data_IF_915791439261
#
_entry.id   IF_915791439261
#
_cell.length_a   1.000
_cell.length_b   1.000
_cell.length_c   1.000
_cell.angle_alpha   90.00
_cell.angle_beta   90.00
_cell.angle_gamma   90.00
#
_symmetry.space_group_name_H-M   'P 1'
#
loop_
_entity.id
_entity.type
_entity.pdbx_description
1 polymer ?
#
# COMPACT_ATOMS: atom_id res chain seq x y z
N UNK A 1 -43.97 -33.76 23.64
CA UNK A 1 -42.11 -33.43 23.56
C UNK A 1 -42.23 -32.86 22.32
N UNK A 2 -41.27 -31.75 21.78
CA UNK A 2 -41.01 -30.85 20.74
C UNK A 2 -40.36 -31.31 19.59
N UNK A 3 -41.11 -31.13 18.20
CA UNK A 3 -40.64 -31.69 17.01
C UNK A 3 -41.44 -30.42 16.00
N UNK A 4 -41.36 -29.48 15.16
CA UNK A 4 -41.50 -28.41 14.93
C UNK A 4 -40.28 -28.36 13.41
N UNK A 5 -40.66 -28.01 12.28
CA UNK A 5 -41.12 -28.06 11.36
C UNK A 5 -40.52 -28.79 10.17
N UNK A 6 -41.17 -28.92 9.13
CA UNK A 6 -40.96 -29.73 7.21
C UNK A 6 -40.23 -28.36 6.29
N UNK A 7 -39.49 -28.47 5.88
CA UNK A 7 -38.56 -29.26 4.42
C UNK A 7 -39.09 -27.78 3.70
N UNK A 8 -38.08 -27.44 2.83
CA UNK A 8 -38.07 -27.90 1.35
C UNK A 8 -36.72 -27.54 0.84
N UNK A 9 -36.08 -28.48 -0.29
CA UNK A 9 -35.14 -28.60 -1.40
C UNK A 9 -35.18 -27.98 -2.61
N UNK A 10 -34.52 -27.09 -3.08
CA UNK A 10 -33.91 -27.56 -4.39
C UNK A 10 -34.74 -27.05 -5.66
N UNK A 11 -33.80 -25.60 -6.45
CA UNK A 11 -33.83 -26.02 -7.86
C UNK A 11 -34.24 -24.85 -9.14
N UNK A 12 -33.30 -24.08 -9.69
CA UNK A 12 -33.40 -23.07 -10.57
C UNK A 12 -32.89 -21.54 -9.97
N UNK A 13 -32.66 -20.66 -10.45
CA UNK A 13 -31.41 -21.01 -11.53
C UNK A 13 -31.30 -19.03 -12.01
N UNK A 14 -30.05 -18.77 -12.25
CA UNK A 14 -29.67 -17.88 -12.57
C UNK A 14 -29.36 -16.01 -11.65
N UNK A 15 -28.61 -15.73 -11.54
CA UNK A 15 -28.47 -14.50 -11.09
C UNK A 15 -27.38 -14.12 -9.85
N UNK A 16 -26.36 -14.34 -10.15
CA UNK A 16 -25.06 -13.75 -8.82
C UNK A 16 -25.51 -12.71 -9.16
N UNK A 17 -25.86 -11.49 -8.02
CA UNK A 17 -25.78 -10.00 -7.92
C UNK A 17 -24.08 -9.91 -7.42
N UNK A 18 -22.74 -9.40 -8.13
CA UNK A 18 -21.99 -8.90 -7.50
C UNK A 18 -22.01 -8.08 -6.11
N UNK A 19 -21.42 -8.68 -5.19
CA UNK A 19 -21.57 -7.84 -4.04
C UNK A 19 -20.93 -8.17 -2.93
N UNK A 20 -19.78 -8.35 -2.91
CA UNK A 20 -18.54 -8.21 -1.85
C UNK A 20 -17.23 -7.69 -2.33
N UNK A 21 -17.31 -6.30 -2.01
CA UNK A 21 -16.00 -5.48 -2.19
C UNK A 21 -16.03 -4.80 -0.93
N UNK A 22 -15.08 -5.88 -0.02
CA UNK A 22 -14.51 -5.17 1.23
C UNK A 22 -13.32 -4.89 0.49
N UNK A 23 -13.37 -3.09 0.63
CA UNK A 23 -12.18 -2.13 0.65
C UNK A 23 -11.99 -2.42 1.69
N UNK A 24 -11.33 -2.98 2.61
CA UNK A 24 -10.96 -3.13 3.71
C UNK A 24 -9.76 -1.85 4.55
N UNK A 25 -11.25 -0.28 4.72
CA UNK A 25 -11.14 -0.26 5.87
C UNK A 25 -11.91 -0.50 6.86
N UNK A 26 -11.35 -1.44 7.68
CA UNK A 26 -12.23 -1.36 9.21
C UNK A 26 -12.23 -0.28 9.94
N UNK A 27 -13.54 0.29 10.14
CA UNK A 27 -14.10 1.42 10.88
C UNK A 27 -13.72 0.90 12.71
N UNK A 28 -12.67 1.29 13.54
CA UNK A 28 -11.57 1.22 14.60
C UNK A 28 -13.06 1.39 15.55
N UNK A 29 -13.63 0.80 15.96
CA UNK A 29 -14.78 0.53 17.02
C UNK A 29 -13.93 0.96 18.33
N UNK A 30 -13.83 1.98 19.14
CA UNK A 30 -13.36 2.36 20.06
C UNK A 30 -14.27 1.94 21.17
N UNK A 31 -14.15 1.13 21.67
CA UNK A 31 -15.09 0.73 23.25
C UNK A 31 -14.07 0.98 24.40
N UNK A 32 -13.51 2.04 24.89
CA UNK A 32 -12.52 2.24 25.98
C UNK A 32 -13.78 2.84 27.04
N UNK A 33 -13.76 2.04 28.53
CA UNK A 33 -14.01 2.73 29.48
C UNK A 33 -12.38 3.53 29.98
N UNK A 34 -13.10 4.05 30.94
CA UNK A 34 -12.56 5.44 31.32
C UNK A 34 -10.56 5.38 32.07
N UNK A 35 -10.13 6.52 31.82
CA UNK A 35 -8.87 6.83 32.71
C UNK A 35 -7.60 6.70 32.28
N UNK A 36 -7.10 5.83 30.72
CA UNK A 36 -5.60 6.49 30.20
C UNK A 36 -5.69 7.09 28.95
N UNK A 37 -5.24 7.88 29.05
CA UNK A 37 -5.32 8.93 27.82
C UNK A 37 -4.85 7.71 26.93
N UNK A 38 -5.32 7.51 25.75
CA UNK A 38 -4.28 6.88 24.68
C UNK A 38 -2.94 7.82 23.82
N UNK A 39 -2.16 6.88 23.75
CA UNK A 39 -1.33 7.80 23.60
C UNK A 39 -1.23 8.48 21.80
N UNK A 40 -0.27 9.90 21.90
CA UNK A 40 -0.50 10.43 20.85
C UNK A 40 -0.17 9.71 19.32
N UNK A 41 -0.85 10.11 18.49
CA UNK A 41 -1.00 9.81 16.99
C UNK A 41 0.48 9.83 16.93
N UNK A 42 0.92 8.51 16.26
CA UNK A 42 2.63 8.48 16.12
C UNK A 42 2.91 7.48 14.87
N UNK A 43 3.61 8.15 14.08
CA UNK A 43 4.07 7.27 12.55
C UNK A 43 5.74 7.16 12.64
N UNK A 44 6.45 6.54 12.07
CA UNK A 44 7.35 6.48 11.86
C UNK A 44 7.74 5.71 10.11
N UNK A 45 9.32 5.95 9.88
CA UNK A 45 9.78 5.55 8.49
C UNK A 45 10.84 4.95 8.39
N UNK A 46 11.51 4.06 7.65
CA UNK A 46 12.43 3.62 7.49
C UNK A 46 12.76 3.32 6.23
N UNK A 47 13.51 4.29 5.44
CA UNK A 47 14.35 3.79 3.98
C UNK A 47 15.43 3.21 3.93
N UNK A 48 15.54 1.86 3.16
CA UNK A 48 16.89 1.40 2.16
C UNK A 48 17.02 1.65 1.50
N UNK A 49 17.93 2.30 0.80
CA UNK A 49 18.10 2.70 -0.49
C UNK A 49 19.44 2.12 -1.01
N UNK A 50 19.38 1.29 -2.07
CA UNK A 50 20.65 0.99 -2.61
C UNK A 50 21.86 2.64 -2.99
N UNK A 51 21.40 3.58 -3.14
CA UNK A 51 21.90 4.28 -4.01
C UNK A 51 22.97 4.88 -2.66
N UNK A 52 22.41 5.24 -1.55
CA UNK A 52 22.70 5.55 0.25
C UNK A 52 23.62 4.35 0.43
N UNK A 53 23.80 2.82 0.18
CA UNK A 53 24.18 2.09 0.51
C UNK A 53 23.49 1.59 1.60
N UNK A 54 21.93 1.71 1.93
CA UNK A 54 21.01 0.81 3.01
C UNK A 54 20.71 -0.28 2.82
N UNK A 55 20.92 -0.69 1.89
CA UNK A 55 20.84 -2.52 1.73
C UNK A 55 22.07 -3.33 2.11
N UNK A 56 23.55 -2.52 2.19
CA UNK A 56 24.39 -2.88 2.87
C UNK A 56 24.97 -4.32 4.00
N UNK A 57 24.27 -3.60 4.88
CA UNK A 57 24.13 -4.31 6.25
C UNK A 57 23.08 -5.30 6.24
N UNK A 58 22.53 -5.79 5.70
CA UNK A 58 21.43 -6.89 5.16
C UNK A 58 21.80 -8.56 5.43
N UNK A 59 20.98 -8.83 6.57
CA UNK A 59 21.85 -10.72 6.42
C UNK A 59 21.19 -11.42 5.04
N UNK A 60 22.33 -12.17 4.29
CA UNK A 60 21.67 -12.43 3.41
C UNK A 60 22.25 -14.07 3.09
N UNK A 61 21.05 -14.69 2.31
CA UNK A 61 21.84 -16.07 2.39
C UNK A 61 20.66 -16.75 0.96
N UNK A 62 21.80 -17.10 -0.09
CA UNK A 62 21.24 -17.04 -1.74
C UNK A 62 21.03 -15.46 -2.38
N UNK A 63 21.08 -14.64 -1.68
CA UNK A 63 21.20 -13.63 -1.88
C UNK A 63 22.50 -12.63 -2.02
N UNK A 64 23.10 -11.80 -3.02
CA UNK A 64 24.05 -10.40 -3.01
C UNK A 64 23.74 -9.40 -3.54
N UNK A 65 24.43 -8.25 -2.05
CA UNK A 65 24.58 -7.02 -2.35
C UNK A 65 25.20 -7.00 -3.51
N UNK A 66 24.77 -6.24 -4.60
CA UNK A 66 26.07 -5.90 -6.17
C UNK A 66 26.32 -4.92 -5.95
N UNK A 67 27.49 -4.44 -7.13
CA UNK A 67 27.91 -3.25 -6.49
C UNK A 67 27.53 -1.82 -7.11
N UNK A 68 26.15 -2.22 -7.70
CA UNK A 68 25.05 -1.12 -7.52
C UNK A 68 24.20 -1.13 -5.94
N UNK A 69 24.72 -1.34 -4.88
CA UNK A 69 23.92 -1.53 -4.06
C UNK A 69 22.38 -2.87 -3.88
N UNK A 70 22.30 -3.19 -5.35
CA UNK A 70 21.02 -3.80 -5.18
C UNK A 70 20.65 -5.13 -4.48
N UNK A 71 19.98 -5.82 -4.06
CA UNK A 71 19.62 -7.23 -3.40
C UNK A 71 19.03 -7.50 -5.03
N UNK A 72 20.52 -9.10 -4.80
CA UNK A 72 20.16 -9.83 -6.17
C UNK A 72 20.24 -11.02 -5.90
N UNK A 73 19.55 -12.10 -6.44
CA UNK A 73 19.93 -13.56 -6.30
C UNK A 73 21.42 -13.74 -6.52
N UNK A 74 22.00 -14.44 -6.06
CA UNK A 74 23.66 -14.81 -5.65
C UNK A 74 23.93 -16.37 -6.45
N UNK A 75 24.27 -16.08 -7.76
CA UNK A 75 24.44 -17.71 -8.50
C UNK A 75 25.35 -18.65 -8.38
N UNK A 76 26.02 -18.39 -6.85
CA UNK A 76 27.27 -19.37 -6.09
C UNK A 76 26.23 -19.90 -5.09
N UNK A 77 25.36 -19.54 -4.58
CA UNK A 77 24.37 -19.90 -3.09
C UNK A 77 23.18 -19.74 -2.82
N UNK A 78 22.43 -19.24 -4.27
CA UNK A 78 20.98 -19.63 -4.36
C UNK A 78 20.63 -20.98 -3.96
N UNK A 79 19.62 -21.68 -3.88
CA UNK A 79 18.85 -22.81 -3.28
C UNK A 79 17.68 -22.96 -4.27
N UNK A 80 17.49 -24.39 -4.43
CA UNK A 80 16.49 -24.78 -5.02
C UNK A 80 15.11 -25.40 -4.00
N UNK A 81 14.11 -24.75 -4.06
CA UNK A 81 12.93 -25.04 -3.61
C UNK A 81 12.00 -25.21 -4.57
N UNK A 82 10.72 -25.94 -4.02
CA UNK A 82 9.35 -26.21 -4.79
C UNK A 82 8.51 -24.94 -4.62
N UNK A 83 7.41 -24.79 -5.35
CA UNK A 83 6.22 -24.52 -4.66
C UNK A 83 5.79 -25.34 -3.58
N UNK A 84 5.17 -24.03 -2.46
CA UNK A 84 4.52 -25.02 -0.83
C UNK A 84 3.01 -25.78 -1.24
N UNK A 85 2.81 -25.89 -2.59
CA UNK A 85 1.37 -26.02 -3.05
C UNK A 85 1.22 -26.87 -4.18
N UNK A 86 0.38 -28.13 -4.33
CA UNK A 86 0.59 -28.51 -5.99
C UNK A 86 0.03 -27.71 -6.53
N UNK A 87 0.68 -27.70 -7.96
CA UNK A 87 0.29 -27.19 -9.37
C UNK A 87 -1.48 -26.76 -9.15
N UNK A 88 -1.88 -25.63 -9.03
CA UNK A 88 -3.28 -25.41 -9.77
C UNK A 88 -4.15 -25.49 -8.20
N UNK A 89 -3.53 -25.84 -6.54
CA UNK A 89 -4.18 -26.34 -6.07
C UNK A 89 -4.60 -25.39 -5.12
N UNK A 90 -3.64 -23.82 -5.00
CA UNK A 90 -4.18 -22.97 -4.40
C UNK A 90 -4.62 -22.12 -4.49
N UNK A 91 -5.83 -21.96 -3.80
CA UNK A 91 -7.12 -20.88 -4.24
C UNK A 91 -7.51 -21.00 -5.67
N UNK A 92 -7.84 -21.81 -6.23
CA UNK A 92 -7.65 -22.06 -8.14
C UNK A 92 -6.97 -21.82 -8.72
N UNK A 93 -4.93 -21.32 -8.25
CA UNK A 93 -4.27 -21.26 -9.23
C UNK A 93 -3.13 -21.70 -8.27
N UNK A 94 -1.95 -20.80 -8.91
CA UNK A 94 -0.11 -20.95 -7.74
C UNK A 94 -0.04 -20.35 -6.86
N UNK A 95 0.87 -20.40 -6.18
CA UNK A 95 0.99 -19.96 -4.62
C UNK A 95 2.48 -19.06 -5.40
N UNK A 96 3.35 -19.54 -6.12
CA UNK A 96 4.22 -19.22 -6.56
C UNK A 96 3.80 -19.33 -8.63
N UNK A 97 4.84 -20.10 -8.99
CA UNK A 97 4.96 -20.91 -10.06
C UNK A 97 4.42 -22.79 -10.48
N UNK A 98 4.05 -23.12 -9.31
CA UNK A 98 3.59 -24.48 -9.38
C UNK A 98 4.38 -25.09 -9.94
N UNK A 99 5.90 -24.87 -9.59
CA UNK A 99 6.67 -26.22 -9.90
C UNK A 99 8.46 -25.60 -9.22
N UNK A 100 9.49 -26.24 -9.40
CA UNK A 100 10.16 -25.35 -8.97
C UNK A 100 10.85 -24.18 -8.95
N UNK A 101 11.74 -23.91 -8.25
CA UNK A 101 12.61 -22.71 -8.60
C UNK A 101 13.80 -22.18 -7.46
N UNK A 102 14.49 -21.41 -8.20
CA UNK A 102 15.88 -20.36 -7.55
C UNK A 102 15.19 -19.48 -6.75
N UNK A 103 16.15 -19.76 -5.35
CA UNK A 103 15.30 -18.54 -4.14
C UNK A 103 16.59 -18.44 -2.98
N UNK A 104 16.52 -17.03 -2.70
CA UNK A 104 17.55 -16.31 -1.91
C UNK A 104 16.58 -15.19 -1.34
N UNK A 105 17.19 -15.37 0.26
CA UNK A 105 16.53 -14.29 1.33
C UNK A 105 17.27 -13.36 1.77
N UNK A 106 17.26 -12.09 1.65
CA UNK A 106 17.90 -11.01 3.02
C UNK A 106 17.11 -10.39 4.04
N UNK A 107 17.58 -10.28 4.93
CA UNK A 107 16.69 -9.73 6.26
C UNK A 107 17.80 -8.20 6.69
N UNK A 108 16.38 -7.43 6.38
CA UNK A 108 17.19 -6.08 7.20
C UNK A 108 17.51 -6.13 8.55
N UNK A 109 18.11 -5.44 9.07
CA UNK A 109 18.97 -5.39 10.52
C UNK A 109 17.77 -4.97 11.50
N UNK A 110 17.79 -5.23 12.49
CA UNK A 110 16.77 -4.93 14.00
C UNK A 110 16.47 -3.31 13.09
N UNK A 111 14.77 -3.08 13.77
CA UNK A 111 14.98 -1.56 13.46
C UNK A 111 14.17 -1.22 14.59
N UNK A 112 14.40 -0.70 15.36
CA UNK A 112 13.82 0.16 16.93
C UNK A 112 12.73 1.12 16.11
N UNK A 113 11.55 0.78 16.81
CA UNK A 113 10.07 1.95 16.43
C UNK A 113 10.44 3.65 17.01
N UNK A 114 10.64 3.38 18.12
CA UNK A 114 10.51 4.68 19.36
C UNK A 114 9.38 5.03 19.18
N UNK A 115 8.67 4.18 19.06
CA UNK A 115 7.60 3.98 19.75
C UNK A 115 6.38 2.26 19.81
N UNK A 116 5.32 2.47 20.65
CA UNK A 116 4.57 1.08 20.55
C UNK A 116 3.87 1.13 18.95
N UNK A 117 4.16 0.59 18.14
CA UNK A 117 3.56 0.75 16.75
C UNK A 117 2.68 -0.20 16.73
N UNK A 118 1.57 -0.13 16.17
CA UNK A 118 0.48 -0.93 16.36
C UNK A 118 0.69 -1.71 14.64
N UNK A 119 0.48 -1.09 13.43
CA UNK A 119 0.43 -1.17 12.40
C UNK A 119 1.71 -1.29 11.56
N UNK A 120 2.44 -2.43 10.36
CA UNK A 120 3.43 -1.65 9.52
C UNK A 120 3.65 -2.31 8.36
N UNK A 121 3.68 -1.14 7.23
CA UNK A 121 3.73 -1.73 5.73
C UNK A 121 5.44 -1.86 5.03
N UNK A 122 5.52 -2.68 4.28
CA UNK A 122 6.65 -2.78 3.58
C UNK A 122 6.58 -2.81 2.17
N UNK A 123 6.79 -1.40 1.70
CA UNK A 123 7.11 -1.29 0.20
C UNK A 123 8.08 -1.28 -0.27
N UNK A 124 8.24 -1.79 -1.30
CA UNK A 124 9.90 -2.12 -2.50
C UNK A 124 9.35 -1.19 -3.56
N UNK A 125 10.58 -0.82 -4.34
CA UNK A 125 10.85 -0.85 -5.74
C UNK A 125 11.68 -1.88 -6.69
N UNK A 126 11.43 -2.68 -7.04
CA UNK A 126 12.32 -3.65 -8.20
C UNK A 126 12.48 -3.84 -9.21
N UNK A 127 13.10 -3.92 -9.92
CA UNK A 127 12.69 -4.77 -11.42
C UNK A 127 12.71 -6.27 -11.14
N UNK A 128 11.67 -6.89 -11.80
CA UNK A 128 11.65 -8.24 -12.28
C UNK A 128 10.85 -8.31 -13.24
N UNK A 129 12.71 -8.93 -14.07
CA UNK A 129 12.49 -9.77 -15.12
C UNK A 129 11.21 -10.73 -15.48
N UNK A 130 11.26 -11.19 -16.58
CA UNK A 130 9.89 -12.12 -16.66
C UNK A 130 10.58 -13.81 -16.24
N UNK A 131 10.29 -14.42 -15.89
CA UNK A 131 10.39 -15.80 -14.78
C UNK A 131 11.45 -15.30 -13.53
N UNK A 132 11.09 -14.36 -13.03
CA UNK A 132 11.32 -13.87 -11.50
C UNK A 132 9.71 -12.87 -10.73
N UNK A 133 10.24 -13.31 -9.28
CA UNK A 133 9.99 -12.57 -8.44
C UNK A 133 9.86 -12.24 -7.07
N UNK A 134 9.17 -11.94 -6.72
CA UNK A 134 9.55 -11.25 -4.96
C UNK A 134 8.79 -11.52 -4.34
N UNK A 135 8.72 -11.81 -2.59
CA UNK A 135 7.96 -12.19 -1.48
C UNK A 135 8.56 -10.97 -0.55
N UNK A 136 8.09 -10.71 -0.10
CA UNK A 136 7.97 -9.65 1.35
C UNK A 136 7.80 -9.94 2.46
N UNK A 137 8.23 -10.15 3.56
CA UNK A 137 7.79 -10.43 4.85
C UNK A 137 8.03 -9.20 6.16
N UNK A 138 7.39 -9.44 6.97
CA UNK A 138 7.69 -8.81 7.81
C UNK A 138 7.46 -9.36 9.23
N UNK A 139 8.38 -9.16 11.07
CA UNK A 139 7.86 -9.39 11.81
C UNK A 139 7.99 -7.95 12.61
N UNK A 140 7.46 -8.69 14.05
CA UNK A 140 7.71 -7.28 15.31
C UNK A 140 8.58 -8.23 15.95
N UNK A 141 8.85 -7.60 17.18
CA UNK A 141 9.40 -7.77 18.52
C UNK A 141 8.82 -7.25 19.56
N UNK A 142 7.91 -8.29 20.33
CA UNK A 142 6.33 -7.42 21.55
C UNK A 142 7.10 -7.21 22.47
N UNK A 143 8.15 -8.09 22.64
CA UNK A 143 9.39 -7.95 23.86
C UNK A 143 10.84 -8.20 23.88
N UNK A 144 11.89 -7.74 24.60
CA UNK A 144 12.91 -7.73 23.62
C UNK A 144 12.98 -9.38 24.29
N UNK A 145 13.75 -9.63 22.64
CA UNK A 145 13.91 -11.22 22.15
C UNK A 145 12.88 -11.88 21.99
N UNK A 146 11.10 -11.55 21.85
CA UNK A 146 10.32 -12.12 21.58
C UNK A 146 9.49 -11.57 20.39
N UNK A 147 9.98 -12.06 19.51
CA UNK A 147 9.19 -12.31 17.90
C UNK A 147 7.71 -12.88 17.64
N UNK A 148 7.36 -12.46 16.72
CA UNK A 148 6.23 -12.95 16.17
C UNK A 148 6.72 -13.63 14.96
N UNK A 149 6.14 -14.35 14.25
CA UNK A 149 6.47 -15.16 13.16
C UNK A 149 6.78 -14.20 12.19
N UNK A 150 7.09 -14.54 11.19
CA UNK A 150 7.21 -13.83 9.77
C UNK A 150 5.86 -14.01 9.18
N UNK A 151 5.21 -12.86 8.78
CA UNK A 151 3.97 -12.38 8.05
C UNK A 151 4.51 -12.08 6.72
N UNK A 152 3.92 -12.47 5.95
CA UNK A 152 3.69 -11.61 4.53
C UNK A 152 2.97 -10.93 4.24
N UNK A 153 3.70 -9.93 3.34
CA UNK A 153 2.48 -8.91 2.86
C UNK A 153 2.61 -8.51 1.43
N UNK A 154 2.93 -9.51 0.56
CA UNK A 154 2.77 -9.86 -0.97
C UNK A 154 4.11 -10.49 -1.78
N UNK A 155 3.09 -11.35 -2.74
CA UNK A 155 3.98 -11.63 -3.71
C UNK A 155 4.10 -10.84 -4.86
N UNK A 156 4.83 -10.68 -5.66
CA UNK A 156 4.98 -9.42 -6.69
C UNK A 156 6.16 -10.13 -7.74
N UNK A 157 5.30 -9.95 -8.85
CA UNK A 157 5.67 -9.38 -10.24
C UNK A 157 5.17 -8.16 -11.25
N UNK A 158 6.20 -7.63 -11.74
CA UNK A 158 5.92 -6.64 -12.88
C UNK A 158 4.66 -7.25 -13.77
N UNK A 159 5.21 -8.32 -14.17
CA UNK A 159 4.05 -8.49 -14.98
C UNK A 159 3.68 -10.34 -14.36
N UNK A 160 2.50 -10.14 -15.54
CA UNK A 160 1.80 -11.82 -14.95
C UNK A 160 1.59 -12.92 -15.78
N UNK A 161 3.29 -13.20 -16.65
CA UNK A 161 3.43 -14.50 -17.08
C UNK A 161 4.29 -15.31 -16.62
N UNK A 162 4.51 -15.13 -15.31
CA UNK A 162 5.34 -16.04 -14.63
C UNK A 162 4.65 -16.15 -13.51
N UNK A 163 3.87 -15.51 -12.33
CA UNK A 163 3.38 -15.91 -11.57
C UNK A 163 1.81 -14.93 -11.61
N UNK A 164 0.97 -15.15 -10.87
CA UNK A 164 -0.20 -13.86 -11.01
C UNK A 164 0.47 -13.45 -9.20
N UNK A 165 0.71 -12.27 -9.12
CA UNK A 165 1.11 -11.16 -7.95
C UNK A 165 0.01 -11.39 -6.88
N UNK A 166 -0.14 -11.53 -5.64
CA UNK A 166 -1.03 -11.61 -5.03
C UNK A 166 -0.39 -11.61 -3.51
N UNK A 167 -1.97 -10.79 -2.47
CA UNK A 167 -1.90 -11.09 -0.81
C UNK A 167 -2.11 -11.96 -0.63
N UNK A 168 -1.68 -12.38 0.74
CA UNK A 168 -2.49 -13.70 0.90
C UNK A 168 -3.96 -13.82 1.84
N UNK A 169 -4.51 -14.76 2.07
CA UNK A 169 -5.71 -14.81 2.37
C UNK A 169 -5.39 -15.88 3.93
N UNK A 170 -6.25 -15.52 4.85
CA UNK A 170 -6.18 -15.74 6.56
C UNK A 170 -5.12 -15.70 6.84
N UNK A 171 -3.59 -14.58 6.75
CA UNK A 171 -3.23 -14.32 7.32
C UNK A 171 -2.96 -13.65 8.77
N UNK A 172 -3.76 -14.41 9.44
CA UNK A 172 -3.71 -13.99 11.27
C UNK A 172 -3.39 -15.08 11.86
N UNK A 173 -2.70 -15.37 13.11
CA UNK A 173 -2.91 -15.26 14.74
C UNK A 173 -2.77 -14.66 15.82
N UNK A 174 -2.64 -15.19 16.97
CA UNK A 174 -2.67 -14.85 17.92
C UNK A 174 -2.10 -13.05 18.40
N UNK A 175 -0.96 -12.66 17.66
CA UNK A 175 0.08 -12.42 17.58
C UNK A 175 -0.44 -10.58 16.62
N UNK A 176 -0.51 -10.73 15.59
CA UNK A 176 -1.29 -10.02 14.49
C UNK A 176 -2.28 -10.49 13.15
N UNK A 177 -2.50 -9.93 12.46
CA UNK A 177 -3.61 -9.90 11.01
C UNK A 177 -3.09 -9.30 10.04
N UNK A 178 -2.24 -9.43 8.75
CA UNK A 178 -2.19 -8.55 7.62
C UNK A 178 -3.64 -8.95 7.09
N UNK A 179 -4.12 -7.42 6.96
CA UNK A 179 -5.04 -6.66 5.41
C UNK A 179 -4.38 -6.45 4.80
N UNK A 180 -4.24 -6.94 3.51
CA UNK A 180 -4.07 -7.32 2.82
C UNK A 180 -2.33 -6.90 2.76
N UNK A 181 -2.14 -5.77 2.44
CA UNK A 181 -0.73 -5.71 2.29
C UNK A 181 -0.52 -4.45 4.26
N UNK A 182 -1.17 -4.23 4.90
CA UNK A 182 -0.78 -3.83 6.44
C UNK A 182 -0.96 -4.93 7.37
N UNK A 183 0.21 -5.08 8.03
CA UNK A 183 0.16 -6.23 9.27
C UNK A 183 -0.38 -5.12 10.48
N UNK A 184 -1.36 -5.62 11.31
CA UNK A 184 -1.93 -4.86 12.32
C UNK A 184 -1.04 -6.00 12.81
N UNK A 185 -0.71 -5.50 14.28
CA UNK A 185 -0.50 -6.83 15.45
C UNK A 185 -2.02 -6.41 16.48
N UNK A 186 -2.55 -8.02 17.58
CA UNK A 186 -2.99 -7.38 18.40
C UNK A 186 -2.99 -6.21 19.03
N UNK A 187 -3.58 -5.77 20.16
CA UNK A 187 -3.50 -5.01 20.72
C UNK A 187 -2.27 -5.28 22.25
N UNK A 188 -1.46 -4.79 22.87
CA UNK A 188 -0.65 -4.75 23.61
C UNK A 188 -0.55 -3.32 24.24
N UNK A 189 -0.03 -3.42 26.11
CA UNK A 189 0.10 -2.13 26.36
C UNK A 189 1.53 -1.34 25.97
N UNK A 190 1.94 -2.28 25.18
CA UNK A 190 3.32 -1.64 24.87
C UNK A 190 3.42 -1.75 22.94
N UNK A 191 2.41 -2.18 22.57
CA UNK A 191 2.57 -2.08 21.14
C UNK A 191 3.88 -2.81 20.48
N UNK A 192 4.05 -3.16 18.67
CA UNK A 192 5.55 -3.75 18.56
C UNK A 192 6.63 -2.54 19.38
N UNK A 193 7.86 -3.12 19.80
CA UNK A 193 8.59 -2.26 20.07
C UNK A 193 9.89 -2.41 18.66
N UNK A 194 10.25 -3.23 17.62
CA UNK A 194 11.75 -3.51 17.11
C UNK A 194 10.19 -4.16 15.94
N UNK A 195 10.90 -4.07 14.53
CA UNK A 195 10.66 -4.83 13.31
C UNK A 195 11.93 -5.38 12.58
N UNK A 196 11.61 -6.26 11.38
CA UNK A 196 12.43 -6.28 10.63
C UNK A 196 11.86 -6.62 9.40
N UNK A 197 12.40 -6.34 8.29
CA UNK A 197 11.54 -7.03 6.99
C UNK A 197 12.79 -7.90 6.18
N UNK A 198 12.10 -8.84 5.47
CA UNK A 198 12.42 -9.74 4.51
C UNK A 198 11.99 -10.07 3.45
N UNK A 199 13.09 -10.14 2.61
CA UNK A 199 13.08 -9.84 1.04
C UNK A 199 13.31 -11.66 0.29
N UNK A 200 12.48 -12.21 -0.44
CA UNK A 200 13.09 -13.33 -0.62
C UNK A 200 13.09 -12.99 -2.10
N UNK A 201 14.04 -13.53 -2.86
CA UNK A 201 13.98 -13.07 -4.18
C UNK A 201 14.47 -14.81 -5.04
N UNK A 202 13.55 -14.80 -5.99
CA UNK A 202 12.90 -15.90 -6.55
C UNK A 202 13.10 -15.65 -8.48
N UNK A 203 13.59 -17.00 -8.97
CA UNK A 203 14.02 -16.95 -10.21
C UNK A 203 13.66 -18.89 -11.06
N UNK A 204 12.91 -18.84 -11.95
CA UNK A 204 12.72 -19.74 -13.06
C UNK A 204 14.27 -20.41 -13.80
N UNK A 205 15.32 -19.25 -13.78
CA UNK A 205 16.23 -19.54 -14.01
C UNK A 205 17.82 -18.93 -13.24
N UNK A 206 18.35 -19.82 -12.94
CA UNK A 206 19.51 -19.03 -11.65
C UNK A 206 20.74 -17.88 -12.37
N UNK A 207 20.12 -17.72 -14.00
CA UNK A 207 21.28 -16.53 -14.28
C UNK A 207 20.41 -15.22 -14.38
N UNK A 208 19.29 -15.67 -13.95
CA UNK A 208 18.02 -14.57 -13.66
C UNK A 208 17.91 -14.10 -13.00
N UNK A 209 17.40 -12.79 -12.11
CA UNK A 209 17.00 -12.14 -10.73
C UNK A 209 16.50 -10.94 -10.92
N UNK A 210 15.48 -11.05 -10.13
CA UNK A 210 15.22 -9.33 -9.28
C UNK A 210 16.20 -8.71 -9.30
N UNK A 211 15.72 -7.36 -9.30
CA UNK A 211 16.86 -6.41 -8.73
C UNK A 211 15.83 -5.05 -7.69
N UNK A 212 16.57 -5.30 -6.49
CA UNK A 212 15.66 -4.37 -5.34
C UNK A 212 16.36 -3.24 -5.17
N UNK A 213 15.89 -2.22 -5.08
CA UNK A 213 16.94 -0.78 -5.29
C UNK A 213 16.67 -0.19 -4.15
N UNK A 214 15.35 -0.36 -3.35
CA UNK A 214 14.65 0.49 -2.39
C UNK A 214 13.51 -0.40 -1.33
N UNK A 215 13.66 -0.46 -0.53
CA UNK A 215 12.03 -0.71 0.51
C UNK A 215 12.61 0.02 1.09
N UNK A 216 11.06 0.53 1.98
CA UNK A 216 10.59 1.29 2.46
C UNK A 216 9.55 0.88 3.85
N UNK A 217 9.53 1.08 5.29
CA UNK A 217 8.39 0.41 5.88
C UNK A 217 8.40 1.64 6.78
N UNK A 218 6.54 2.02 6.65
CA UNK A 218 5.65 2.97 7.17
C UNK A 218 4.86 2.09 8.64
N UNK A 219 5.07 3.00 9.33
CA UNK A 219 4.62 2.62 10.79
C UNK A 219 3.39 3.61 10.98
N UNK A 220 2.84 2.72 12.25
CA UNK A 220 1.97 3.85 12.91
C UNK A 220 1.46 3.06 14.30
N UNK A 221 0.95 3.63 14.89
CA UNK A 221 0.19 3.07 16.50
C UNK A 221 -1.65 3.32 15.84
N UNK A 222 -2.43 3.23 16.94
CA UNK A 222 -3.52 3.56 16.69
C UNK A 222 -4.36 4.94 15.52
N UNK A 223 -4.68 5.09 14.44
CA UNK A 223 -5.30 5.50 13.93
C UNK A 223 -6.36 6.86 14.69
N UNK A 224 -6.62 7.91 14.80
CA UNK A 224 -6.80 9.13 15.47
C UNK A 224 -7.92 10.11 14.90
N UNK A 225 -8.99 10.89 15.28
CA UNK A 225 -9.41 11.70 14.23
C UNK A 225 -9.29 12.55 15.74
N UNK A 226 -7.92 13.73 15.43
CA UNK A 226 -7.95 14.32 15.95
C UNK A 226 -9.03 15.62 16.41
N UNK A 227 -8.97 16.30 17.36
CA UNK A 227 -10.16 17.09 17.80
C UNK A 227 -9.29 19.03 17.39
N UNK A 228 -8.07 18.73 17.19
CA UNK A 228 -7.11 20.37 17.13
C UNK A 228 -6.08 19.53 15.86
N UNK A 229 -6.26 20.51 14.76
CA UNK A 229 -5.49 20.17 13.69
C UNK A 229 -4.25 20.92 13.92
N UNK A 230 -3.41 20.18 13.21
CA UNK A 230 -2.01 21.33 13.08
C UNK A 230 -2.06 22.58 12.13
N UNK A 231 -1.45 23.43 12.93
CA UNK A 231 -1.75 24.81 11.45
C UNK A 231 -1.07 24.53 10.87
N UNK A 232 -1.28 24.49 9.00
CA UNK A 232 -0.43 24.66 8.04
C UNK A 232 0.46 25.91 7.99
N UNK A 233 1.19 26.04 6.62
CA UNK A 233 2.05 26.94 6.52
C UNK A 233 1.70 27.38 5.20
N UNK A 234 1.40 29.12 5.85
CA UNK A 234 1.49 30.19 4.53
C UNK A 234 2.16 29.93 2.88
N UNK A 235 3.70 29.44 3.49
CA UNK A 235 4.35 29.69 2.34
C UNK A 235 3.75 28.58 0.78
N UNK A 236 2.93 27.60 1.56
CA UNK A 236 3.02 26.31 0.15
C UNK A 236 1.44 26.63 -0.25
N UNK A 237 0.53 27.64 0.71
CA UNK A 237 -0.91 27.75 0.08
C UNK A 237 -0.96 28.90 -1.41
N UNK A 238 -2.26 28.74 -2.10
CA UNK A 238 -2.28 28.75 -3.61
C UNK A 238 -1.17 28.07 -4.54
N UNK A 239 -0.92 26.78 -4.23
CA UNK A 239 0.02 26.32 -4.92
C UNK A 239 -0.71 25.01 -5.45
N UNK A 240 -0.79 24.69 -6.51
CA UNK A 240 -1.40 23.64 -7.75
C UNK A 240 -0.61 23.10 -8.48
N UNK A 241 -0.36 21.91 -8.73
CA UNK A 241 0.33 21.24 -9.19
C UNK A 241 -0.82 20.57 -10.90
N UNK A 242 -0.06 20.74 -11.68
CA UNK A 242 -0.89 20.80 -13.49
C UNK A 242 -1.00 19.08 -13.34
N UNK A 243 -1.63 18.21 -12.47
CA UNK A 243 -1.67 16.51 -12.28
C UNK A 243 -2.84 16.67 -13.61
N UNK A 244 -2.86 15.29 -14.74
CA UNK A 244 -3.82 15.12 -15.09
C UNK A 244 -5.05 14.70 -14.27
N UNK A 245 -6.24 14.98 -14.79
CA UNK A 245 -7.82 14.86 -14.09
C UNK A 245 -8.10 14.05 -15.08
N UNK A 246 -8.18 12.39 -14.48
CA UNK A 246 -9.31 11.28 -14.89
C UNK A 246 -10.03 11.03 -14.25
N UNK A 247 -11.78 10.30 -14.60
CA UNK A 247 -12.59 9.79 -13.60
C UNK A 247 -11.93 8.19 -13.24
N UNK A 248 -12.63 7.70 -12.68
CA UNK A 248 -12.52 6.15 -12.83
C UNK A 248 -14.15 5.90 -13.27
N UNK A 249 -14.81 6.57 -13.20
CA UNK A 249 -16.22 6.54 -13.36
C UNK A 249 -16.99 6.59 -14.92
N UNK A 250 -15.70 6.66 -15.54
CA UNK A 250 -16.13 6.75 -17.10
C UNK A 250 -15.77 5.47 -17.54
N UNK A 251 -15.61 4.50 -17.49
CA UNK A 251 -15.38 3.32 -17.54
C UNK A 251 -16.15 2.12 -17.01
N UNK A 252 -17.46 1.77 -17.77
CA UNK A 252 -18.35 1.10 -16.87
C UNK A 252 -18.03 -0.51 -16.73
N UNK A 253 -17.25 -0.87 -17.01
CA UNK A 253 -16.45 -2.36 -17.07
C UNK A 253 -15.43 -2.22 -15.80
N UNK A 254 -16.17 -1.69 -14.73
CA UNK A 254 -15.44 -1.72 -13.24
C UNK A 254 -14.71 -0.81 -12.74
N UNK A 255 -15.00 0.79 -13.10
CA UNK A 255 -14.37 1.97 -13.06
C UNK A 255 -14.26 1.89 -11.21
N UNK A 256 -16.01 1.56 -10.60
CA UNK A 256 -16.40 2.44 -9.74
C UNK A 256 -15.18 1.92 -8.43
N UNK A 257 -14.54 0.66 -8.64
CA UNK A 257 -13.66 0.49 -7.46
C UNK A 257 -11.88 0.94 -8.18
N UNK A 258 -11.70 1.64 -9.23
CA UNK A 258 -10.41 1.69 -9.76
C UNK A 258 -10.06 2.87 -9.18
N UNK A 259 -10.41 3.59 -7.75
CA UNK A 259 -9.83 5.03 -6.95
C UNK A 259 -8.28 4.84 -7.58
N UNK A 260 -7.69 3.81 -6.78
CA UNK A 260 -6.06 3.50 -6.36
C UNK A 260 -5.59 3.40 -7.72
N UNK A 261 -5.62 2.79 -8.76
CA UNK A 261 -5.04 2.67 -9.87
C UNK A 261 -5.14 3.81 -10.60
N UNK A 262 -6.52 5.31 -11.02
CA UNK A 262 -6.32 5.66 -11.35
C UNK A 262 -6.08 6.98 -11.05
N UNK A 263 -5.98 7.21 -9.81
CA UNK A 263 -4.81 8.19 -9.30
C UNK A 263 -3.41 7.56 -9.12
N UNK A 264 -3.09 6.88 -9.32
CA UNK A 264 -1.76 6.43 -9.89
C UNK A 264 -1.16 6.43 -11.19
N UNK A 265 -2.25 6.13 -12.30
CA UNK A 265 -2.15 6.77 -13.67
C UNK A 265 -2.31 8.06 -13.85
N UNK A 266 -2.77 8.76 -13.25
CA UNK A 266 -2.47 10.94 -12.72
C UNK A 266 -1.59 10.92 -12.82
N UNK A 267 -0.70 10.56 -11.89
CA UNK A 267 0.72 10.56 -11.12
C UNK A 267 1.94 10.39 -11.93
N UNK A 268 1.40 9.37 -12.50
CA UNK A 268 2.31 8.90 -13.42
C UNK A 268 3.07 9.25 -14.68
N UNK A 269 1.56 9.64 -15.69
CA UNK A 269 1.22 11.04 -16.41
C UNK A 269 1.72 12.38 -16.03
N UNK A 270 1.70 12.26 -14.56
CA UNK A 270 2.60 13.94 -14.37
C UNK A 270 3.95 13.45 -14.20
N UNK A 271 4.55 12.64 -13.71
CA UNK A 271 5.90 12.51 -14.11
C UNK A 271 6.66 12.45 -15.58
N UNK A 272 5.85 11.27 -15.92
CA UNK A 272 6.21 10.39 -17.58
C UNK A 272 6.14 11.67 -18.72
N UNK A 273 7.05 12.17 -19.21
CA UNK A 273 6.80 12.73 -20.49
C UNK A 273 6.14 11.34 -21.39
N UNK A 274 5.25 11.86 -22.28
CA UNK A 274 4.44 10.94 -23.06
C UNK A 274 3.87 9.88 -22.70
N UNK A 275 3.84 9.49 -21.05
CA UNK A 275 2.94 8.52 -20.54
C UNK A 275 1.50 8.81 -21.56
N UNK A 276 0.90 7.28 -21.12
CA UNK A 276 -0.61 7.38 -21.44
C UNK A 276 -1.14 8.46 -20.42
N UNK A 277 -2.39 9.07 -21.01
CA UNK A 277 -3.31 10.01 -20.23
C UNK A 277 -4.08 9.19 -20.30
N UNK A 278 -5.22 9.43 -18.65
CA UNK A 278 -6.11 8.72 -18.77
C UNK A 278 -6.63 7.41 -19.24
N UNK A 279 -7.26 6.93 -20.00
CA UNK A 279 -8.04 5.34 -20.28
C UNK A 279 -7.00 4.26 -20.50
N UNK A 280 -5.89 4.40 -20.91
CA UNK A 280 -4.79 4.10 -21.84
C UNK A 280 -3.87 4.28 -19.74
N UNK A 281 -3.86 4.40 -19.69
CA UNK A 281 -2.49 4.79 -18.42
C UNK A 281 -3.91 4.26 -17.14
N UNK A 282 -4.73 4.23 -17.20
CA UNK A 282 -6.20 4.08 -16.27
C UNK A 282 -5.59 2.51 -16.40
N UNK A 283 -6.44 2.14 -17.36
CA UNK A 283 -5.87 0.43 -18.21
C UNK A 283 -4.83 -0.27 -17.67
N UNK A 284 -3.82 0.54 -18.46
CA UNK A 284 -2.51 -0.56 -18.03
C UNK A 284 -2.18 -0.25 -16.14
N UNK A 285 -2.58 0.43 -15.56
CA UNK A 285 -2.39 0.63 -13.81
C UNK A 285 -3.06 -0.27 -13.45
N UNK A 286 -4.58 -0.31 -13.67
CA UNK A 286 -5.48 -1.29 -13.38
C UNK A 286 -4.89 -2.35 -13.47
N UNK A 287 -4.51 -3.26 -14.59
CA UNK A 287 -3.82 -4.82 -14.75
C UNK A 287 -2.40 -4.83 -14.44
N UNK A 288 -1.93 -3.63 -13.88
CA UNK A 288 -0.30 -3.65 -13.50
C UNK A 288 -0.51 -3.65 -11.98
N UNK A 289 -1.82 -3.26 -11.14
CA UNK A 289 -1.67 -3.43 -10.05
C UNK A 289 -2.49 -4.36 -9.34
N UNK A 290 -3.87 -5.14 -10.20
CA UNK A 290 -4.51 -5.78 -9.70
C UNK A 290 -3.75 -6.94 -8.88
N UNK A 291 -4.17 -7.55 -7.90
CA UNK A 291 -4.42 -8.27 -6.85
C UNK A 291 -4.87 -9.50 -6.71
N UNK A 292 -4.22 -10.96 -7.05
CA UNK A 292 -5.44 -12.12 -7.22
C UNK A 292 -6.51 -12.52 -5.92
N UNK A 293 -5.59 -12.33 -4.92
CA UNK A 293 -6.33 -13.28 -3.64
C UNK A 293 -7.29 -12.18 -3.55
N UNK A 294 -6.87 -10.91 -3.07
CA UNK A 294 -7.62 -9.89 -3.03
C UNK A 294 -9.22 -9.22 -3.96
N UNK A 295 -8.31 -9.91 -4.96
CA UNK A 295 -9.38 -9.73 -6.48
C UNK A 295 -10.14 -8.31 -6.26
N UNK A 296 -8.64 -7.53 -6.34
CA UNK A 296 -8.73 -6.24 -6.59
C UNK A 296 -7.52 -4.77 -6.64
N UNK A 297 -7.88 -3.87 -6.66
CA UNK A 297 -6.43 -3.06 -6.84
C UNK A 297 -5.69 -2.03 -5.80
N UNK A 298 -6.64 -2.31 -4.88
CA UNK A 298 -6.47 -1.48 -3.85
C UNK A 298 -5.49 -1.45 -2.82
N UNK A 299 -4.34 -2.75 -3.23
CA UNK A 299 -2.97 -3.15 -2.10
C UNK A 299 -2.42 -1.65 -2.18
N UNK A 300 -2.12 -1.07 -1.69
CA UNK A 300 -0.99 -0.02 -1.43
C UNK A 300 0.23 -0.29 -1.88
N UNK A 301 0.93 -1.15 -1.35
CA UNK A 301 2.14 -1.81 -1.65
C UNK A 301 2.61 -2.00 -3.52
N UNK A 302 1.48 -3.01 -3.98
CA UNK A 302 1.27 -3.08 -5.51
C UNK A 302 1.47 -1.56 -6.38
N UNK A 303 0.08 -0.26 -5.69
CA UNK A 303 0.37 0.48 -6.31
C UNK A 303 1.84 1.00 -6.59
N UNK A 304 2.64 0.92 -5.31
CA UNK A 304 4.21 2.13 -5.42
C UNK A 304 4.64 0.72 -5.83
N UNK A 305 4.62 -0.48 -5.83
CA UNK A 305 5.96 -1.53 -6.92
C UNK A 305 5.87 -1.01 -8.32
N UNK A 306 3.93 -1.46 -8.80
CA UNK A 306 4.23 -0.87 -10.21
C UNK A 306 4.37 0.38 -10.71
N UNK A 307 4.85 1.76 -9.51
CA UNK A 307 5.15 2.58 -10.29
C UNK A 307 6.70 2.57 -9.83
N UNK A 308 7.60 1.80 -9.30
CA UNK A 308 8.72 1.75 -9.43
C UNK A 308 9.20 0.80 -10.76
N UNK A 309 8.42 -0.09 -11.24
CA UNK A 309 8.61 -0.63 -12.80
C UNK A 309 8.35 0.35 -13.78
N UNK A 310 8.16 1.55 -13.67
CA UNK A 310 8.16 3.18 -14.32
C UNK A 310 9.58 3.47 -14.34
N UNK A 311 10.58 3.01 -13.42
CA UNK A 311 11.86 3.40 -13.16
C UNK A 311 11.62 5.42 -12.19
N UNK A 312 10.34 5.14 -11.30
CA UNK A 312 10.22 6.07 -10.16
C UNK A 312 10.81 5.56 -8.56
N UNK A 313 10.96 6.29 -8.16
CA UNK A 313 10.51 6.24 -6.55
C UNK A 313 9.53 6.12 -6.01
N UNK A 314 8.83 5.11 -5.42
CA UNK A 314 7.75 5.16 -5.17
C UNK A 314 7.69 4.28 -3.78
N UNK A 315 7.04 5.19 -2.73
CA UNK A 315 6.65 4.22 -1.29
C UNK A 315 5.53 4.74 -0.78
N UNK A 316 5.11 3.41 0.20
CA UNK A 316 3.74 4.03 0.89
C UNK A 316 4.58 4.64 2.53
N UNK A 317 3.80 5.93 2.70
CA UNK A 317 4.44 6.29 4.39
C UNK A 317 3.15 6.75 5.33
N UNK A 318 3.23 7.18 6.36
CA UNK A 318 2.46 8.15 6.73
C UNK A 318 2.59 8.80 7.68
N UNK A 319 2.24 9.89 7.63
CA UNK A 319 1.82 12.02 8.32
C UNK A 319 0.94 11.48 9.49
N UNK A 320 0.90 12.77 10.44
CA UNK A 320 0.50 13.13 11.02
C UNK A 320 -0.91 14.43 11.07
N UNK A 321 -0.39 15.22 10.20
CA UNK A 321 -1.16 15.92 9.14
C UNK A 321 -0.51 16.51 8.14
N UNK A 322 -1.96 17.57 7.87
CA UNK A 322 -1.70 18.08 6.22
C UNK A 322 -0.61 19.14 6.08
N UNK A 323 -0.37 19.33 7.01
CA UNK A 323 1.09 20.61 7.13
C UNK A 323 2.09 19.69 7.45
N UNK A 324 2.50 18.17 7.57
CA UNK A 324 3.10 17.68 6.91
C UNK A 324 3.53 16.81 5.34
N UNK A 325 2.68 17.56 4.67
CA UNK A 325 2.65 17.38 3.39
C UNK A 325 2.61 18.50 2.37
N UNK A 326 2.38 19.79 3.08
CA UNK A 326 2.85 21.00 2.65
C UNK A 326 3.90 20.88 2.05
N UNK A 327 5.41 20.66 2.66
CA UNK A 327 6.30 20.85 1.79
C UNK A 327 6.50 19.91 0.73
N UNK A 328 5.56 18.60 0.73
CA UNK A 328 5.48 17.79 -0.62
C UNK A 328 5.14 18.70 -1.75
N UNK A 329 4.22 19.35 -1.45
CA UNK A 329 3.45 20.01 -2.25
C UNK A 329 4.38 21.24 -2.83
N UNK A 330 5.05 22.04 -2.03
CA UNK A 330 6.31 22.73 -2.27
C UNK A 330 7.06 22.05 -3.01
N UNK A 331 7.49 20.90 -2.97
CA UNK A 331 8.53 19.80 -3.43
C UNK A 331 7.85 19.95 -5.07
N UNK A 332 7.03 19.91 -5.51
CA UNK A 332 6.17 19.58 -6.61
C UNK A 332 6.08 18.15 -6.86
N UNK A 333 5.64 17.60 -5.42
CA UNK A 333 5.07 16.09 -5.44
C UNK A 333 4.08 15.55 -5.11
N UNK A 334 2.95 15.61 -6.01
CA UNK A 334 1.19 15.07 -5.91
C UNK A 334 1.70 14.14 -4.74
N UNK A 335 0.46 13.73 -3.83
CA UNK A 335 0.54 12.89 -2.93
C UNK A 335 -0.82 12.27 -3.00
N UNK A 336 -0.60 10.55 -3.60
CA UNK A 336 -1.54 9.71 -3.57
C UNK A 336 -2.26 9.52 -1.91
N UNK A 337 -3.10 9.64 -1.23
CA UNK A 337 -3.50 9.23 -0.07
C UNK A 337 -5.00 8.65 0.00
N UNK A 338 -4.84 8.07 1.14
CA UNK A 338 -6.13 6.83 1.35
C UNK A 338 -7.16 7.37 2.48
N UNK A 339 -8.34 7.85 2.30
CA UNK A 339 -9.26 8.42 2.83
C UNK A 339 -10.93 7.64 3.35
N UNK A 340 -11.61 7.85 3.93
CA UNK A 340 -13.24 7.23 3.87
C UNK A 340 -13.91 8.17 4.65
N UNK A 341 -15.32 8.16 4.09
CA UNK A 341 -16.32 9.08 4.99
C UNK A 341 -17.58 8.11 5.12
N UNK A 342 -18.74 8.31 6.64
CA UNK A 342 -19.82 8.42 6.02
C UNK A 342 -20.64 9.28 5.29
N UNK A 343 -22.02 9.08 4.85
CA UNK A 343 -22.70 10.07 4.93
C UNK A 343 -22.88 11.49 5.46
N UNK A 344 -22.73 12.36 4.51
CA UNK A 344 -22.89 13.98 5.30
C UNK A 344 -21.17 14.57 6.12
N UNK A 345 -20.59 13.24 6.20
CA UNK A 345 -18.45 13.82 7.11
C UNK A 345 -18.11 14.45 6.07
N UNK A 346 -18.11 14.44 4.82
CA UNK A 346 -17.17 15.31 3.94
C UNK A 346 -17.81 15.89 2.76
N UNK A 347 -18.36 17.59 2.83
CA UNK A 347 -19.09 18.50 1.87
C UNK A 347 -18.08 18.49 0.37
N UNK A 348 -19.08 18.44 -0.47
CA UNK A 348 -18.11 18.54 -2.12
C UNK A 348 -18.14 17.00 -2.24
N UNK A 349 -17.80 15.86 -1.86
CA UNK A 349 -17.48 14.76 -2.22
C UNK A 349 -18.33 14.34 -3.35
N UNK A 350 -18.28 13.35 -4.62
CA UNK A 350 -18.90 12.99 -5.50
C UNK A 350 -19.60 11.73 -5.20
N UNK A 351 -18.79 11.09 -3.90
CA UNK A 351 -20.28 10.21 -3.62
C UNK A 351 -20.34 10.13 -2.36
N UNK A 352 -21.36 9.68 -1.81
CA UNK A 352 -22.40 10.02 -0.33
C UNK A 352 -21.58 9.66 0.45
N UNK A 353 -21.16 8.52 0.09
CA UNK A 353 -19.96 7.58 1.16
C UNK A 353 -18.84 6.61 0.94
N UNK A 354 -17.88 6.19 1.43
CA UNK A 354 -16.66 4.96 1.25
C UNK A 354 -16.32 4.86 2.38
N UNK A 355 -16.00 3.37 1.83
CA UNK A 355 -15.49 2.28 3.17
C UNK A 355 -13.91 2.44 2.79
N UNK A 356 -13.56 3.31 1.98
CA UNK A 356 -12.19 3.54 1.18
C UNK A 356 -12.22 4.39 0.23
N UNK A 357 -11.26 4.84 -0.03
CA UNK A 357 -11.30 5.90 -1.15
C UNK A 357 -9.56 6.36 -1.31
N UNK A 358 -9.41 6.53 -2.28
CA UNK A 358 -7.82 6.94 -2.88
C UNK A 358 -7.96 7.85 -3.95
N UNK A 359 -7.59 9.67 -3.94
CA UNK A 359 -7.29 10.56 -4.13
C UNK A 359 -5.61 10.90 -4.68
N UNK A 360 -5.82 12.38 -5.25
CA UNK A 360 -5.05 12.87 -5.45
C UNK A 360 -4.73 14.48 -4.83
N UNK A 361 -3.97 14.57 -4.01
CA UNK A 361 -3.57 16.14 -3.29
C UNK A 361 -2.73 16.51 -4.15
N UNK A 362 -3.05 17.85 -4.90
CA UNK A 362 -2.54 18.31 -5.93
C UNK A 362 -2.33 19.82 -5.29
N UNK A 363 -2.83 20.13 -4.33
CA UNK A 363 -2.32 21.76 -3.90
C UNK A 363 -3.19 22.12 -2.76
N UNK A 364 -2.71 23.19 -2.32
CA UNK A 364 -3.67 23.79 -1.43
C UNK A 364 -3.76 25.20 -2.16
N UNK A 365 -5.29 25.25 -1.64
CA UNK A 365 -5.57 27.20 -2.52
C UNK A 365 -5.17 28.18 -0.97
N UNK A 366 -5.68 29.40 -1.43
CA UNK A 366 -5.33 30.45 -0.40
C UNK A 366 -5.62 30.43 0.81
N UNK A 367 -6.20 29.52 1.55
CA UNK A 367 -7.13 29.30 2.71
C UNK A 367 -6.56 28.39 2.98
N UNK A 368 -5.77 27.85 2.69
CA UNK A 368 -5.17 26.77 3.13
C UNK A 368 -5.66 25.00 2.96
N UNK A 369 -7.26 25.34 2.13
CA UNK A 369 -8.06 23.96 2.05
C UNK A 369 -6.91 23.24 0.93
N UNK A 370 -7.22 21.87 0.83
CA UNK A 370 -6.53 20.92 -0.09
C UNK A 370 -7.30 21.14 -1.19
N UNK A 371 -6.42 21.23 -2.59
CA UNK A 371 -7.27 20.60 -3.94
C UNK A 371 -6.31 19.39 -4.10
N UNK A 372 -7.65 18.85 -4.39
CA UNK A 372 -7.66 17.05 -4.73
C UNK A 372 -8.43 17.17 -5.83
N UNK A 373 -7.26 16.03 -6.71
CA UNK A 373 -7.88 15.50 -7.98
C UNK A 373 -8.77 13.76 -7.28
N UNK A 374 -10.13 14.04 -7.20
CA UNK A 374 -11.48 13.00 -6.84
C UNK A 374 -11.66 12.24 -8.40
N UNK A 375 -10.66 10.71 -8.09
CA UNK A 375 -11.24 10.07 -9.60
C UNK A 375 -12.46 9.40 -9.58
N UNK A 376 -13.31 9.60 -8.21
CA UNK A 376 -14.92 8.86 -8.09
C UNK A 376 -15.88 10.11 -9.10
N UNK A 377 -15.35 11.22 -9.68
CA UNK A 377 -16.10 12.22 -10.00
C UNK A 377 -16.65 11.50 -11.51
N UNK A 378 -17.97 12.39 -11.86
CA UNK A 378 -18.64 11.75 -12.65
C UNK A 378 -18.17 11.62 -14.47
N UNK A 379 -17.58 12.98 -14.37
CA UNK A 379 -16.50 13.57 -15.26
C UNK A 379 -15.22 13.50 -15.39
N UNK A 380 -13.84 13.26 -16.12
CA UNK A 380 -12.42 13.82 -15.92
C UNK A 380 -12.65 15.77 -15.62
N UNK A 381 -13.77 15.92 -16.20
CA UNK A 381 -13.28 17.79 -15.92
C UNK A 381 -13.97 17.88 -14.58
N UNK A 382 -14.80 17.47 -13.71
CA UNK A 382 -15.27 17.18 -12.24
C UNK A 382 -14.35 16.98 -11.37
N UNK A 383 -13.20 16.18 -11.64
CA UNK A 383 -12.34 15.27 -11.01
C UNK A 383 -11.31 16.41 -9.76
N UNK A 384 -11.11 17.30 -10.59
CA UNK A 384 -10.51 18.38 -9.56
C UNK A 384 -11.48 19.42 -8.52
N UNK A 385 -11.31 19.43 -7.19
CA UNK A 385 -12.29 19.69 -5.96
C UNK A 385 -11.09 20.60 -4.94
N UNK A 386 -12.01 21.44 -4.01
CA UNK A 386 -11.11 21.58 -3.21
C UNK A 386 -12.37 21.38 -1.80
N UNK A 387 -11.64 20.65 -1.19
CA UNK A 387 -12.45 20.17 0.41
C UNK A 387 -12.00 21.33 1.26
N UNK A 388 -13.08 20.98 2.31
CA UNK A 388 -12.83 21.83 3.52
C UNK A 388 -11.53 20.75 4.20
N UNK A 389 -10.38 21.46 4.56
CA UNK A 389 -9.11 21.17 5.19
C UNK A 389 -9.64 20.70 6.44
N UNK A 390 -10.48 20.56 7.69
CA UNK A 390 -10.91 20.59 8.59
C UNK A 390 -11.72 18.88 8.26
N UNK A 391 -12.80 19.24 7.90
CA UNK A 391 -13.36 17.29 7.50
C UNK A 391 -12.08 16.56 6.44
N UNK A 392 -11.39 16.76 5.45
CA UNK A 392 -10.95 15.83 5.04
C UNK A 392 -9.58 15.38 5.74
N UNK A 393 -8.62 16.09 6.42
CA UNK A 393 -7.91 15.48 7.54
C UNK A 393 -8.08 15.17 8.79
N UNK A 394 -9.35 15.42 9.10
CA UNK A 394 -9.57 14.39 10.67
C UNK A 394 -10.39 13.32 10.00
N UNK A 395 -10.47 12.84 8.59
CA UNK A 395 -11.52 11.68 8.04
C UNK A 395 -10.08 10.88 7.38
N UNK A 396 -9.17 11.68 6.87
CA UNK A 396 -7.87 11.06 6.28
C UNK A 396 -7.19 10.24 8.03
N UNK A 397 -7.01 10.82 9.19
CA UNK A 397 -6.23 10.56 9.94
C UNK A 397 -6.90 9.38 11.04
N UNK A 398 -8.49 9.67 10.38
CA UNK A 398 -9.10 8.79 11.56
C UNK A 398 -8.90 7.76 11.22
N UNK A 399 -9.05 6.93 9.64
CA UNK A 399 -10.14 6.38 9.21
C UNK A 399 -8.22 5.17 8.28
N UNK A 400 -7.76 5.76 8.03
CA UNK A 400 -6.77 5.43 7.56
C UNK A 400 -5.13 5.94 7.96
N UNK A 401 -5.27 6.04 9.17
CA UNK A 401 -3.82 6.49 9.80
C UNK A 401 -2.57 7.01 8.48
N UNK A 402 -3.50 8.11 8.40
CA UNK A 402 -2.58 9.10 7.55
C UNK A 402 -1.65 8.49 6.18
N UNK A 403 -1.90 7.52 5.86
CA UNK A 403 -1.73 6.49 4.78
C UNK A 403 -1.36 7.25 3.28
N UNK A 404 -0.59 7.32 2.92
CA UNK A 404 -0.46 8.36 1.64
C UNK A 404 0.75 7.30 1.06
N UNK A 405 0.63 7.27 -0.61
CA UNK A 405 2.12 6.95 -1.86
C UNK A 405 3.21 7.94 -1.98
N UNK A 406 3.86 8.15 -1.96
CA UNK A 406 5.29 9.34 -2.36
C UNK A 406 5.53 8.81 -3.85
N UNK A 407 5.71 9.02 -4.93
CA UNK A 407 5.75 9.02 -6.41
C UNK A 407 6.55 10.51 -6.78
N UNK A 408 7.76 9.69 -7.03
CA UNK A 408 8.84 10.93 -8.02
C UNK A 408 10.31 10.37 -8.52
N UNK A 409 10.45 11.06 -9.26
CA UNK A 409 11.62 10.81 -10.45
C UNK A 409 13.13 10.52 -9.55
N UNK A 410 13.81 9.61 -8.82
CA UNK A 410 14.80 8.85 -8.10
C UNK A 410 15.99 10.07 -7.98
N UNK A 411 15.98 11.54 -8.71
CA UNK A 411 17.00 12.13 -8.27
C UNK A 411 16.05 13.79 -8.01
N UNK A 412 14.62 13.47 -7.89
CA UNK A 412 14.19 14.00 -7.51
C UNK A 412 14.46 14.87 -5.91
N UNK A 413 14.65 16.15 -6.06
CA UNK A 413 15.13 16.91 -4.44
C UNK A 413 13.38 16.53 -3.64
N UNK A 414 13.04 15.95 -2.50
CA UNK A 414 12.21 15.78 -1.53
C UNK A 414 12.50 16.17 0.05
N UNK A 415 11.32 16.18 0.32
CA UNK A 415 11.31 16.19 1.95
C UNK A 415 11.63 15.16 2.73
N UNK A 416 11.85 15.29 3.55
CA UNK A 416 13.24 14.04 4.44
C UNK A 416 11.88 13.34 5.08
N UNK A 417 11.36 11.71 4.65
CA UNK A 417 10.70 11.05 5.54
C UNK A 417 10.97 10.24 6.77
N UNK A 418 10.49 10.74 7.58
CA UNK A 418 10.71 10.55 9.14
C UNK A 418 11.61 10.15 9.90
#
# INVERSE_FOLDING_TARGET
MSHRRRSVLQALGAMVPSSILLGSAMTFASNASESDSLPPFAVGFKDWQAQTGGLADWTTDGIQVASDGTLRLDPDTLKQEQDPYAAGSYEGGNFYNGGSYWVGEAVSPVVAAGFGFQGVMASWNADTPAGTWLETLVRAERTPGVWTRWYNIGIWAADTSTIQRHSLKEEEDDEGIVYTDLLVLKETPQGGLSYQVKIRLFSQDAAASPRVRRVGAALSNNPVRPEQLVTGSRQYWGTEMTVPTCSQMVYPDGGEVWCSPTSLAMVLAYWRRGAPVCEPGVRAAVAGVYDWIYDGHGNWVFNTAHAATHGLNAVVARFTSFADLEPWIGAEVPVIFSFAWKEGELDGAPLPKSNGHLAVLAGFDDQGDPIVNDPAAATDRDVRRVYPRGQLERLWLGYTGGTVYLVHPPDWSVPALG
#
